data_IF_077262496100
#
_entry.id   IF_077262496100
#
_cell.length_a   1.000
_cell.length_b   1.000
_cell.length_c   1.000
_cell.angle_alpha   90.00
_cell.angle_beta   90.00
_cell.angle_gamma   90.00
#
_symmetry.space_group_name_H-M   'P 1'
#
loop_
_entity.id
_entity.type
_entity.pdbx_description
1 polymer ?
#
# COMPACT_ATOMS: atom_id res chain seq x y z
N UNK A 1 -16.87 -7.51 17.08
CA UNK A 1 -16.55 -6.40 17.00
C UNK A 1 -16.68 -5.59 17.29
N UNK A 2 -15.90 -4.78 17.81
CA UNK A 2 -15.93 -3.95 19.00
C UNK A 2 -16.85 -3.24 19.39
N UNK A 3 -17.97 -2.64 17.67
CA UNK A 3 -19.05 -1.79 17.81
C UNK A 3 -18.78 -0.44 18.33
N UNK A 4 -17.28 0.26 18.08
CA UNK A 4 -16.69 1.24 18.12
C UNK A 4 -17.57 2.55 17.18
N UNK A 5 -17.70 3.49 17.48
CA UNK A 5 -18.33 4.45 16.34
C UNK A 5 -17.56 6.04 16.04
N UNK A 6 -17.56 6.61 15.15
CA UNK A 6 -17.00 7.51 15.13
C UNK A 6 -18.04 9.02 15.34
N UNK A 7 -17.79 9.72 15.93
CA UNK A 7 -18.69 10.43 17.08
C UNK A 7 -19.41 11.62 15.57
N UNK A 8 -18.95 11.61 14.43
CA UNK A 8 -19.50 12.72 13.73
C UNK A 8 -20.36 12.52 12.73
N UNK A 9 -20.06 10.98 12.50
CA UNK A 9 -20.98 9.80 11.36
C UNK A 9 -22.12 8.83 11.95
N UNK A 10 -21.69 8.32 13.39
CA UNK A 10 -22.43 7.19 14.15
C UNK A 10 -22.11 5.67 13.30
N UNK A 11 -21.29 5.64 12.81
CA UNK A 11 -20.80 4.60 11.93
C UNK A 11 -19.31 4.07 12.39
N UNK A 12 -18.78 2.87 11.45
CA UNK A 12 -17.21 2.67 12.76
C UNK A 12 -16.58 3.72 11.64
N UNK A 13 -15.67 4.23 12.32
CA UNK A 13 -14.20 5.11 11.87
C UNK A 13 -13.75 4.12 10.71
N UNK A 14 -14.42 5.18 9.39
CA UNK A 14 -13.49 4.97 7.92
C UNK A 14 -12.37 4.73 7.77
N UNK A 15 -11.77 3.67 6.60
CA UNK A 15 -10.46 3.84 6.30
C UNK A 15 -9.62 5.04 5.89
N UNK A 16 -10.95 5.80 4.95
CA UNK A 16 -10.64 7.50 4.56
C UNK A 16 -9.76 7.85 5.79
N UNK A 17 -11.01 8.22 6.80
CA UNK A 17 -10.53 9.06 7.95
C UNK A 17 -9.48 7.79 8.61
N UNK A 18 -8.56 6.85 8.88
CA UNK A 18 -7.88 6.89 9.12
C UNK A 18 -6.46 6.81 8.37
N UNK A 19 -6.60 6.96 7.26
CA UNK A 19 -5.32 7.23 6.36
C UNK A 19 -5.06 8.54 6.03
N UNK A 20 -6.22 9.68 6.66
CA UNK A 20 -5.59 11.18 6.68
C UNK A 20 -5.10 10.86 7.92
N UNK A 21 -5.79 10.65 9.31
CA UNK A 21 -5.13 10.69 10.19
C UNK A 21 -3.53 10.25 10.50
N UNK A 22 -3.27 9.05 9.74
CA UNK A 22 -1.69 8.43 9.72
C UNK A 22 -1.02 9.01 9.03
N UNK A 23 -1.34 10.48 8.47
CA UNK A 23 -0.60 11.28 7.81
C UNK A 23 -1.25 11.56 6.57
N UNK A 24 -1.81 10.84 5.68
CA UNK A 24 -2.80 10.90 4.70
C UNK A 24 -1.76 10.37 3.59
N UNK A 25 -1.71 10.82 2.30
CA UNK A 25 -1.05 10.51 0.86
C UNK A 25 0.38 10.90 0.78
N UNK A 26 1.44 10.39 -0.18
CA UNK A 26 2.71 11.21 -0.09
C UNK A 26 2.51 10.61 -1.58
N UNK A 27 3.85 11.62 -2.15
CA UNK A 27 4.21 10.45 -3.28
C UNK A 27 6.02 10.47 -3.00
N UNK A 28 6.79 9.56 -3.38
CA UNK A 28 7.71 8.80 -3.50
C UNK A 28 8.19 7.68 -4.83
N UNK A 29 9.55 8.19 -4.74
CA UNK A 29 9.80 7.28 -6.26
C UNK A 29 11.13 6.60 -5.49
N UNK A 30 11.57 5.68 -5.77
CA UNK A 30 12.73 4.93 -5.44
C UNK A 30 12.72 3.45 -6.64
N UNK A 31 14.45 3.24 -6.88
CA UNK A 31 14.60 2.41 -7.58
C UNK A 31 15.80 1.33 -6.74
N UNK A 32 15.45 0.14 -6.78
CA UNK A 32 16.45 -0.62 -6.21
C UNK A 32 17.09 -1.84 -6.91
N UNK A 33 18.16 -2.21 -6.48
CA UNK A 33 18.73 -3.52 -7.47
C UNK A 33 19.87 -3.89 -6.70
N UNK A 34 19.58 -5.12 -6.20
CA UNK A 34 19.74 -6.75 -5.13
C UNK A 34 20.58 -7.67 -5.86
N UNK A 35 21.53 -7.95 -5.65
CA UNK A 35 22.23 -8.91 -6.15
C UNK A 35 21.45 -10.28 -6.12
N UNK A 36 21.29 -11.00 -7.55
CA UNK A 36 20.26 -11.98 -7.53
C UNK A 36 18.98 -11.77 -8.07
N UNK A 37 18.35 -10.58 -7.67
CA UNK A 37 16.80 -9.93 -7.79
C UNK A 37 16.68 -8.59 -9.23
N UNK A 38 15.77 -9.05 -9.89
CA UNK A 38 15.85 -7.80 -11.24
C UNK A 38 15.43 -6.81 -10.38
N UNK A 39 16.28 -5.42 -10.89
CA UNK A 39 15.88 -4.24 -10.47
C UNK A 39 14.56 -3.66 -10.78
N UNK A 40 13.97 -2.91 -9.48
CA UNK A 40 12.63 -2.81 -9.52
C UNK A 40 12.44 -1.20 -8.90
N UNK A 41 11.05 -0.71 -9.29
CA UNK A 41 10.47 0.44 -8.31
C UNK A 41 9.41 0.85 -7.47
N UNK A 42 9.93 1.25 -6.65
CA UNK A 42 8.68 1.43 -5.58
C UNK A 42 8.22 3.09 -5.49
N UNK A 43 6.79 3.20 -5.80
CA UNK A 43 6.28 4.07 -5.82
C UNK A 43 5.76 4.38 -3.96
N UNK A 44 5.81 4.87 -3.38
CA UNK A 44 4.97 5.92 -2.56
C UNK A 44 3.94 6.62 -2.54
N UNK A 45 3.08 6.11 -2.33
CA UNK A 45 1.31 6.50 -2.21
C UNK A 45 0.61 7.66 -1.25
N UNK A 46 1.07 6.91 -0.23
CA UNK A 46 0.84 7.08 1.26
C UNK A 46 2.44 7.15 2.54
N UNK A 47 2.15 8.03 3.64
CA UNK A 47 2.63 8.20 4.34
C UNK A 47 3.23 6.63 4.96
N UNK A 48 4.35 6.67 4.65
CA UNK A 48 5.35 5.03 5.28
C UNK A 48 6.01 5.19 6.65
N UNK A 49 6.15 6.59 6.77
CA UNK A 49 6.60 7.01 8.39
C UNK A 49 5.97 7.03 9.60
N UNK A 50 5.78 5.14 10.10
CA UNK A 50 4.98 4.55 11.07
C UNK A 50 3.73 5.27 11.44
N UNK A 51 2.59 4.79 10.24
CA UNK A 51 1.07 5.66 10.19
C UNK A 51 0.56 4.69 10.90
N UNK A 52 0.59 3.22 11.80
CA UNK A 52 -0.17 2.53 12.63
C UNK A 52 0.36 3.41 14.11
N UNK A 53 1.38 3.42 14.49
CA UNK A 53 1.72 4.34 15.93
C UNK A 53 0.76 5.50 15.91
N UNK A 54 1.44 6.40 14.61
CA UNK A 54 0.88 7.31 14.84
C UNK A 54 -0.93 7.49 14.83
N UNK A 55 -1.66 6.62 14.21
CA UNK A 55 -3.27 6.76 14.28
C UNK A 55 -3.20 6.38 15.93
N UNK A 56 -2.67 5.25 17.00
CA UNK A 56 -3.21 5.05 17.68
C UNK A 56 -2.35 6.43 18.41
N UNK A 57 -1.39 7.25 18.88
CA UNK A 57 -1.52 8.33 19.61
C UNK A 57 -1.75 9.08 19.20
N UNK A 58 -2.09 9.54 17.89
CA UNK A 58 -3.27 10.75 17.81
C UNK A 58 -4.73 10.18 18.30
N UNK A 59 -5.03 9.40 18.11
CA UNK A 59 -6.62 9.39 18.73
C UNK A 59 -6.20 8.78 20.10
N UNK A 60 -5.44 8.77 20.67
CA UNK A 60 -5.46 8.38 22.09
C UNK A 60 -5.56 6.53 22.36
N UNK A 61 -5.71 6.16 21.30
CA UNK A 61 -5.91 4.23 21.61
C UNK A 61 -4.74 3.92 22.26
N UNK A 62 -5.39 3.24 24.06
CA UNK A 62 -4.41 2.76 24.74
C UNK A 62 -4.10 0.95 23.56
N UNK A 63 -2.79 0.22 24.04
CA UNK A 63 -2.61 -0.84 23.80
C UNK A 63 -2.30 -1.79 24.94
N UNK A 64 -2.42 -2.57 24.76
CA UNK A 64 -1.78 -4.07 25.80
C UNK A 64 -1.05 -4.84 24.70
N UNK A 65 0.46 -5.19 25.23
CA UNK A 65 0.70 -5.61 24.06
C UNK A 65 1.71 -6.90 25.16
N UNK A 66 1.58 -7.76 24.58
CA UNK A 66 2.11 -9.20 25.19
C UNK A 66 3.23 -10.05 24.28
N UNK A 67 4.03 -10.09 24.92
CA UNK A 67 5.76 -10.66 24.26
C UNK A 67 5.98 -11.72 24.69
N UNK A 68 6.49 -12.40 24.01
CA UNK A 68 7.29 -13.60 24.31
C UNK A 68 8.77 -14.45 22.77
N UNK A 69 9.16 -15.25 23.76
CA UNK A 69 10.41 -15.86 22.77
C UNK A 69 9.69 -17.03 22.76
N UNK A 70 9.17 -17.90 23.37
CA UNK A 70 8.65 -19.08 23.42
C UNK A 70 7.46 -19.44 22.26
N UNK A 71 7.10 -20.56 21.53
CA UNK A 71 6.11 -20.18 20.32
C UNK A 71 5.09 -21.01 21.30
N UNK A 72 5.06 -21.89 22.33
CA UNK A 72 4.02 -22.63 23.07
C UNK A 72 3.71 -21.78 23.71
N UNK A 73 3.96 -20.79 24.20
CA UNK A 73 3.22 -19.50 25.18
C UNK A 73 2.69 -18.37 24.28
N UNK A 74 3.25 -18.52 23.37
CA UNK A 74 2.74 -17.30 21.81
C UNK A 74 1.00 -18.36 21.55
N UNK A 75 1.23 -19.26 21.45
CA UNK A 75 0.13 -20.16 21.17
C UNK A 75 -0.90 -20.17 22.38
N UNK A 76 -0.39 -20.23 23.72
CA UNK A 76 -1.58 -20.00 24.45
C UNK A 76 -1.87 -18.49 24.58
N UNK A 77 -0.95 -17.54 24.76
CA UNK A 77 -1.55 -16.06 24.98
C UNK A 77 -2.70 -15.83 23.61
N UNK A 78 -2.47 -16.00 22.53
CA UNK A 78 -3.44 -16.03 21.57
C UNK A 78 -4.54 -16.54 22.05
N UNK A 79 -4.33 -17.82 22.27
CA UNK A 79 -5.80 -18.43 22.52
C UNK A 79 -6.87 -17.81 24.07
N UNK A 80 -6.01 -17.25 25.12
CA UNK A 80 -6.15 -17.16 26.27
C UNK A 80 -6.81 -15.26 25.75
N UNK A 81 -6.04 -14.87 24.88
CA UNK A 81 -6.98 -13.26 24.67
C UNK A 81 -8.07 -13.44 23.39
N UNK A 82 -8.02 -14.23 22.60
CA UNK A 82 -9.83 -14.79 22.07
C UNK A 82 -10.49 -15.50 23.07
N UNK A 83 -10.30 -16.24 23.95
CA UNK A 83 -10.63 -16.72 24.56
C UNK A 83 -12.05 -15.60 25.52
N UNK A 84 -11.14 -14.50 25.78
CA UNK A 84 -12.00 -12.84 26.24
C UNK A 84 -12.76 -12.19 25.74
N UNK A 85 -13.00 -12.84 24.47
CA UNK A 85 -14.12 -11.96 23.50
C UNK A 85 -13.00 -10.81 22.39
N UNK A 86 -12.26 -10.70 23.08
CA UNK A 86 -11.06 -9.59 22.33
C UNK A 86 -10.14 -10.12 20.99
N UNK A 87 -10.40 -9.42 19.81
CA UNK A 87 -9.76 -9.85 18.70
C UNK A 87 -8.21 -9.18 18.51
N UNK A 88 -7.10 -10.23 18.92
CA UNK A 88 -5.45 -8.96 19.27
C UNK A 88 -5.18 -9.20 17.46
N UNK A 89 -4.32 -8.38 17.38
CA UNK A 89 -3.65 -8.32 16.15
C UNK A 89 -2.34 -9.25 16.74
N UNK A 90 -1.93 -9.68 16.01
CA UNK A 90 -0.62 -10.59 15.42
C UNK A 90 -0.05 -10.45 14.13
N UNK A 91 1.56 -10.27 14.52
CA UNK A 91 2.60 -9.85 13.39
C UNK A 91 3.03 -11.40 12.73
N UNK A 92 2.28 -11.48 11.65
CA UNK A 92 3.26 -12.32 10.85
C UNK A 92 3.99 -12.14 9.19
N UNK A 93 4.60 -13.02 9.14
CA UNK A 93 5.28 -13.52 8.27
C UNK A 93 4.41 -13.25 6.68
N UNK A 94 4.35 -12.20 6.23
CA UNK A 94 3.51 -12.25 4.65
C UNK A 94 3.94 -13.40 3.72
N UNK A 95 5.41 -13.46 3.60
CA UNK A 95 5.84 -14.89 2.81
C UNK A 95 5.60 -16.30 3.33
N UNK A 96 5.01 -16.27 4.47
CA UNK A 96 5.24 -17.34 5.16
C UNK A 96 3.79 -17.80 5.31
N UNK A 97 2.48 -17.25 4.94
CA UNK A 97 0.86 -17.02 4.74
C UNK A 97 0.82 -17.74 3.95
N UNK A 98 -0.18 -19.25 3.58
CA UNK A 98 -0.40 -19.80 2.70
C UNK A 98 -0.98 -19.52 1.28
N UNK A 99 -2.07 -18.52 1.96
CA UNK A 99 -2.71 -17.92 1.33
C UNK A 99 -2.68 -16.44 0.37
N UNK A 100 -1.27 -16.00 0.23
CA UNK A 100 -0.62 -15.09 -0.50
C UNK A 100 0.28 -16.27 -1.71
N UNK A 101 -0.01 -17.39 -1.43
CA UNK A 101 0.71 -17.74 -2.97
C UNK A 101 2.47 -17.68 -3.32
N UNK A 102 3.04 -16.85 -2.44
CA UNK A 102 4.67 -16.28 -2.30
C UNK A 102 5.24 -17.38 -2.12
N UNK A 103 6.41 -17.45 -3.03
CA UNK A 103 7.73 -17.89 -2.83
C UNK A 103 8.01 -17.88 -1.64
N UNK A 104 8.81 -18.81 -0.64
CA UNK A 104 9.88 -18.20 0.52
C UNK A 104 11.05 -17.87 0.24
N UNK A 105 11.70 -16.52 0.19
CA UNK A 105 13.08 -17.37 0.16
C UNK A 105 13.62 -16.81 1.23
N UNK A 106 14.47 -17.01 1.98
CA UNK A 106 15.36 -16.90 2.90
C UNK A 106 15.58 -15.41 3.62
N UNK A 107 15.84 -14.65 2.25
CA UNK A 107 16.33 -13.24 2.58
C UNK A 107 14.92 -12.50 2.49
N UNK A 108 13.79 -13.18 2.15
CA UNK A 108 12.37 -12.00 2.03
C UNK A 108 11.53 -12.46 3.21
N UNK A 109 11.15 -11.27 3.74
CA UNK A 109 9.90 -11.74 4.39
C UNK A 109 9.55 -10.08 4.98
N UNK A 110 7.92 -10.51 5.84
CA UNK A 110 7.53 -9.41 5.49
C UNK A 110 6.55 -9.00 6.67
N UNK A 111 6.83 -8.54 7.95
CA UNK A 111 5.64 -8.70 8.90
C UNK A 111 4.74 -7.59 9.36
N UNK A 112 3.57 -8.45 8.84
CA UNK A 112 2.54 -7.67 8.67
C UNK A 112 1.67 -8.25 9.52
N UNK A 113 0.84 -6.45 10.55
CA UNK A 113 -0.14 -6.78 10.97
C UNK A 113 -1.97 -7.38 10.48
N UNK A 114 -2.11 -8.63 11.31
CA UNK A 114 -3.16 -8.97 11.03
C UNK A 114 -4.47 -9.52 12.34
N UNK A 115 -5.61 -9.81 12.00
CA UNK A 115 -6.43 -9.80 12.98
C UNK A 115 -6.79 -10.92 13.50
N UNK A 116 -6.43 -11.68 14.58
CA UNK A 116 -6.90 -13.01 14.82
C UNK A 116 -8.57 -12.83 15.24
N UNK A 117 -9.84 -13.66 14.81
CA UNK A 117 -10.65 -13.36 15.37
C UNK A 117 -11.66 -14.70 16.49
N UNK A 118 -10.89 -15.94 15.60
CA UNK A 118 -11.54 -17.04 16.82
C UNK A 118 -10.67 -18.20 16.41
N UNK A 119 -10.41 -19.40 17.44
CA UNK A 119 -9.69 -20.48 17.37
C UNK A 119 -9.90 -21.72 17.62
N UNK A 120 -10.22 -22.87 17.55
CA UNK A 120 -10.42 -24.07 17.93
C UNK A 120 -9.39 -24.52 18.48
N UNK A 121 -8.09 -24.06 18.57
CA UNK A 121 -6.77 -24.85 19.04
C UNK A 121 -6.03 -25.35 17.85
N UNK A 122 -6.27 -25.59 16.91
CA UNK A 122 -5.44 -26.48 15.82
C UNK A 122 -5.80 -25.14 14.71
N UNK A 123 -7.04 -24.30 14.23
CA UNK A 123 -6.98 -23.52 13.38
C UNK A 123 -7.18 -22.07 13.76
N UNK A 124 -7.16 -21.10 13.20
CA UNK A 124 -7.50 -19.68 13.57
C UNK A 124 -7.69 -19.46 12.75
N UNK A 125 -8.95 -18.27 12.24
CA UNK A 125 -9.46 -17.51 11.58
C UNK A 125 -8.81 -16.33 11.81
N UNK A 126 -8.83 -15.37 10.75
CA UNK A 126 -8.30 -14.51 10.31
C UNK A 126 -8.78 -13.75 9.85
N UNK A 127 -8.90 -12.10 10.07
CA UNK A 127 -9.14 -11.60 9.09
C UNK A 127 -7.68 -10.68 8.33
N UNK A 128 -7.61 -10.48 7.24
CA UNK A 128 -6.07 -9.56 6.94
C UNK A 128 -6.59 -9.56 5.24
N UNK A 129 -7.10 -8.10 4.78
CA UNK A 129 -7.21 -7.91 3.59
C UNK A 129 -8.45 -7.90 2.96
N UNK A 130 -8.72 -9.46 2.85
CA UNK A 130 -10.09 -9.83 2.09
C UNK A 130 -11.16 -9.94 3.20
N UNK A 131 -12.78 -9.47 2.11
CA UNK A 131 -13.61 -9.38 2.51
C UNK A 131 -14.03 -10.89 3.74
N UNK A 132 -13.64 -12.25 3.12
CA UNK A 132 -14.14 -12.91 3.65
C UNK A 132 -13.03 -13.50 4.74
N UNK A 133 -13.18 -14.00 5.68
CA UNK A 133 -12.42 -14.76 6.59
C UNK A 133 -11.19 -15.34 6.35
N UNK A 134 -10.06 -15.61 6.72
CA UNK A 134 -9.02 -16.82 6.34
C UNK A 134 -8.78 -17.65 7.54
N UNK A 135 -8.37 -18.76 6.92
CA UNK A 135 -8.42 -20.06 7.81
C UNK A 135 -6.89 -20.35 7.61
N UNK A 136 -6.45 -20.08 8.70
CA UNK A 136 -5.06 -20.81 9.03
C UNK A 136 -4.51 -21.86 9.91
N UNK A 137 -3.63 -23.07 9.67
CA UNK A 137 -3.43 -23.99 11.02
C UNK A 137 -2.47 -23.00 11.82
N UNK A 138 -3.26 -23.16 13.43
CA UNK A 138 -2.33 -22.72 14.24
C UNK A 138 -0.52 -23.08 14.48
N UNK A 139 -0.03 -23.89 13.92
CA UNK A 139 1.46 -24.22 13.51
C UNK A 139 1.59 -23.39 12.20
N UNK A 140 1.07 -23.08 11.07
CA UNK A 140 1.46 -21.99 10.26
C UNK A 140 1.78 -21.22 10.85
N UNK A 141 0.81 -20.09 11.14
CA UNK A 141 0.69 -19.22 12.05
C UNK A 141 1.54 -18.79 12.77
N UNK A 142 1.52 -20.01 13.78
CA UNK A 142 2.97 -19.56 15.15
C UNK A 142 4.27 -19.58 14.37
N UNK A 143 4.76 -20.47 13.15
CA UNK A 143 5.99 -20.30 12.56
C UNK A 143 5.91 -19.18 11.65
N UNK A 144 4.94 -18.08 10.84
CA UNK A 144 4.68 -17.07 10.63
C UNK A 144 5.10 -16.03 11.39
N UNK A 145 4.69 -15.71 12.92
CA UNK A 145 4.67 -15.28 13.65
C UNK A 145 6.43 -14.98 14.06
N UNK A 146 6.98 -16.17 13.81
CA UNK A 146 8.28 -16.47 14.95
C UNK A 146 9.21 -16.29 13.32
N UNK A 147 8.95 -15.43 12.37
CA UNK A 147 9.76 -15.72 11.43
C UNK A 147 11.26 -14.57 11.56
N UNK A 148 10.53 -13.38 12.23
CA UNK A 148 11.78 -12.27 12.88
C UNK A 148 11.38 -12.69 14.04
N UNK A 149 12.65 -13.05 15.21
CA UNK A 149 12.94 -13.02 16.39
C UNK A 149 12.73 -11.60 17.40
N UNK A 150 12.95 -10.73 16.78
CA UNK A 150 12.78 -9.36 17.59
C UNK A 150 11.27 -8.90 17.56
N UNK A 151 10.40 -9.76 16.70
CA UNK A 151 9.04 -9.23 16.98
C UNK A 151 8.31 -10.19 18.51
N UNK A 152 9.23 -10.85 18.87
CA UNK A 152 8.54 -11.48 19.91
C UNK A 152 7.42 -12.36 20.46
N UNK A 153 6.88 -12.79 19.07
CA UNK A 153 5.58 -13.34 18.71
C UNK A 153 4.23 -12.02 19.33
N UNK A 154 4.60 -10.56 19.05
CA UNK A 154 3.61 -9.96 19.73
C UNK A 154 2.51 -9.63 18.85
N UNK A 155 1.78 -9.70 20.35
CA UNK A 155 0.28 -9.95 20.67
C UNK A 155 -0.15 -8.23 20.80
N UNK A 156 -1.07 -7.96 20.31
CA UNK A 156 -1.56 -6.60 20.36
C UNK A 156 -2.93 -6.56 21.04
N UNK A 157 -3.39 -6.42 21.47
CA UNK A 157 -5.72 -5.61 22.04
C UNK A 157 -5.19 -4.01 21.91
N UNK A 158 -6.22 -4.07 21.85
CA UNK A 158 -6.84 -1.90 21.08
C UNK A 158 -7.83 -2.01 21.86
N UNK A 159 -7.99 -0.44 22.58
CA UNK A 159 -8.82 -0.08 23.16
C UNK A 159 -9.29 0.98 22.13
N UNK A 160 -11.08 1.44 22.36
CA UNK A 160 -11.34 2.40 21.50
C UNK A 160 -10.85 3.50 21.63
N UNK A 161 -10.77 4.33 20.53
CA UNK A 161 -10.51 5.77 19.85
C UNK A 161 -10.76 7.06 21.14
N UNK A 162 -10.19 7.78 21.49
CA UNK A 162 -10.98 8.81 22.54
C UNK A 162 -11.63 9.87 21.53
N UNK A 163 -12.56 9.67 21.40
CA UNK A 163 -13.28 11.35 20.62
C UNK A 163 -12.63 12.61 20.75
N UNK A 164 -12.63 13.23 21.83
CA UNK A 164 -12.19 14.46 22.19
C UNK A 164 -10.47 13.98 21.40
N UNK A 165 -9.48 13.66 21.28
CA UNK A 165 -8.34 13.88 20.30
C UNK A 165 -8.81 13.84 18.59
N UNK A 166 -10.12 13.46 17.93
CA UNK A 166 -10.58 13.61 16.95
C UNK A 166 -9.96 14.69 15.99
N UNK A 167 -10.77 15.75 16.58
CA UNK A 167 -10.35 16.89 15.36
C UNK A 167 -8.74 17.35 15.73
N UNK A 168 -7.94 16.82 16.69
CA UNK A 168 -6.69 17.62 16.58
C UNK A 168 -6.24 16.15 15.44
N UNK A 169 -6.47 14.79 15.83
CA UNK A 169 -5.41 13.86 14.68
C UNK A 169 -5.92 14.41 13.42
N UNK A 170 -6.81 14.72 13.15
CA UNK A 170 -7.39 14.47 11.75
C UNK A 170 -6.68 16.25 11.24
N UNK A 171 -6.43 17.56 11.85
CA UNK A 171 -5.69 19.02 11.49
C UNK A 171 -4.29 18.22 11.33
N UNK A 172 -3.65 17.49 12.50
CA UNK A 172 -2.29 16.46 12.26
C UNK A 172 -2.33 16.28 11.49
N UNK A 173 -2.76 15.34 11.01
CA UNK A 173 -2.51 14.54 9.04
C UNK A 173 -2.94 15.54 8.56
N UNK A 174 -3.44 16.18 7.85
CA UNK A 174 -3.73 17.19 7.13
C UNK A 174 -2.18 18.05 7.05
N UNK A 175 -1.75 18.43 7.60
CA UNK A 175 -0.55 19.19 8.42
C UNK A 175 0.73 18.81 8.10
N UNK A 176 0.92 16.99 8.24
CA UNK A 176 1.76 16.08 8.21
C UNK A 176 1.51 15.92 6.44
N UNK A 177 0.33 15.64 5.89
CA UNK A 177 0.57 15.89 4.24
C UNK A 177 0.77 16.59 3.81
N UNK A 178 0.81 17.74 4.08
CA UNK A 178 1.15 19.61 3.39
C UNK A 178 3.26 19.24 3.67
N UNK A 179 3.22 18.64 4.49
CA UNK A 179 4.67 18.72 4.99
C UNK A 179 5.11 17.54 4.06
N UNK A 180 4.58 16.20 3.89
CA UNK A 180 5.41 15.23 2.72
C UNK A 180 5.29 15.42 1.32
N UNK A 181 4.59 16.75 1.21
CA UNK A 181 4.82 17.14 -0.32
C UNK A 181 5.47 18.12 -0.97
N UNK A 182 5.92 18.81 0.35
CA UNK A 182 6.47 20.57 0.76
C UNK A 182 8.34 20.49 1.27
N UNK A 183 8.25 19.48 2.43
CA UNK A 183 9.29 20.16 3.06
C UNK A 183 10.24 18.96 2.76
N UNK A 184 11.18 18.41 3.72
CA UNK A 184 12.08 17.61 3.92
C UNK A 184 11.38 16.28 4.51
N UNK A 185 11.38 15.06 3.77
CA UNK A 185 10.83 13.89 4.74
C UNK A 185 11.42 13.43 5.62
N UNK A 186 11.06 13.04 6.98
CA UNK A 186 11.88 12.50 8.05
C UNK A 186 13.18 11.70 8.36
N UNK A 187 12.94 10.84 7.03
CA UNK A 187 14.13 10.09 6.20
C UNK A 187 14.30 9.87 5.12
N UNK A 188 15.37 10.22 4.71
CA UNK A 188 15.98 9.98 2.93
C UNK A 188 16.10 11.29 2.38
N UNK A 189 16.38 11.21 1.22
CA UNK A 189 16.65 12.47 0.36
C UNK A 189 15.51 13.13 -0.32
N UNK A 190 15.39 14.53 0.10
CA UNK A 190 14.63 15.48 -0.11
C UNK A 190 13.65 15.00 -2.13
N UNK A 191 14.87 14.69 -3.07
CA UNK A 191 14.13 14.22 -4.64
C UNK A 191 13.55 12.82 -3.95
N UNK A 192 13.94 12.34 -3.14
CA UNK A 192 12.96 11.26 -3.11
C UNK A 192 11.27 11.60 -2.52
N UNK A 193 11.04 12.63 -2.04
CA UNK A 193 9.15 12.68 -1.70
C UNK A 193 8.96 14.08 -2.35
N UNK A 194 7.41 14.08 -2.59
CA UNK A 194 6.40 15.16 -2.49
C UNK A 194 6.62 15.66 -3.53
N UNK A 195 6.52 16.91 -4.26
CA UNK A 195 6.67 17.41 -5.39
C UNK A 195 8.29 17.42 -6.05
N UNK A 196 9.56 17.08 -4.97
CA UNK A 196 10.77 17.11 -5.82
C UNK A 196 10.81 15.55 -6.48
N UNK A 197 10.36 14.80 -5.85
CA UNK A 197 9.91 13.05 -6.62
C UNK A 197 9.17 13.26 -7.74
N UNK A 198 8.06 14.06 -7.81
CA UNK A 198 7.40 14.02 -9.18
C UNK A 198 8.53 14.27 -10.30
N UNK A 199 9.02 15.80 -9.72
CA UNK A 199 10.23 16.26 -10.49
C UNK A 199 11.36 15.29 -11.29
N UNK A 200 11.90 14.45 -10.39
CA UNK A 200 13.01 13.53 -10.19
C UNK A 200 12.62 12.15 -11.12
N UNK A 201 11.06 11.76 -11.07
CA UNK A 201 10.79 10.87 -11.82
C UNK A 201 10.35 11.23 -13.29
N UNK A 202 9.88 12.33 -13.13
CA UNK A 202 9.46 13.27 -14.92
C UNK A 202 10.79 12.78 -15.57
N UNK A 203 11.89 13.44 -14.95
CA UNK A 203 13.40 13.70 -15.41
C UNK A 203 14.18 11.78 -15.51
N UNK A 204 14.09 11.25 -14.55
CA UNK A 204 14.64 10.17 -15.40
C UNK A 204 13.84 8.99 -16.26
N UNK A 205 12.66 9.41 -16.13
CA UNK A 205 11.66 9.06 -17.56
C UNK A 205 12.25 9.31 -18.76
N UNK A 206 12.49 10.23 -19.19
CA UNK A 206 12.93 11.10 -20.66
C UNK A 206 14.43 11.17 -20.21
N UNK A 207 15.00 11.22 -19.52
CA UNK A 207 16.97 11.12 -19.22
C UNK A 207 16.98 9.97 -20.10
N UNK A 208 18.48 10.47 -21.18
CA UNK A 208 19.22 9.39 -22.12
C UNK A 208 20.26 8.91 -21.37
N UNK A 209 20.79 10.12 -20.62
CA UNK A 209 22.15 9.98 -19.89
C UNK A 209 23.12 9.61 -18.74
N UNK A 210 21.67 9.84 -17.53
CA UNK A 210 22.13 9.40 -16.30
C UNK A 210 21.68 7.71 -16.00
N UNK A 211 22.68 7.18 -15.17
CA UNK A 211 22.99 5.71 -15.20
C UNK A 211 21.23 5.72 -14.10
N UNK A 212 20.88 5.71 -14.12
CA UNK A 212 19.88 5.57 -13.39
C UNK A 212 18.58 5.96 -14.05
N UNK A 213 18.44 6.61 -15.50
CA UNK A 213 17.49 6.62 -16.42
C UNK A 213 16.60 5.83 -16.09
N UNK A 214 15.54 5.92 -16.75
CA UNK A 214 14.49 4.49 -17.40
C UNK A 214 15.24 4.10 -18.63
N UNK A 215 15.76 4.64 -19.29
CA UNK A 215 16.55 4.12 -20.31
C UNK A 215 17.38 3.15 -20.52
N UNK A 216 18.43 3.31 -19.43
CA UNK A 216 19.68 2.92 -18.88
C UNK A 216 19.55 1.42 -17.74
N UNK A 217 18.54 1.84 -16.66
CA UNK A 217 18.19 1.33 -15.74
C UNK A 217 17.28 0.32 -15.96
N UNK A 218 16.33 0.68 -16.94
CA UNK A 218 14.98 -0.11 -17.18
C UNK A 218 15.25 -0.34 -18.81
N UNK A 219 16.35 -0.79 -19.89
CA UNK A 219 15.75 -0.91 -20.96
C UNK A 219 14.58 -1.31 -21.61
N UNK A 220 14.05 -1.60 -22.95
CA UNK A 220 13.34 -2.86 -23.13
C UNK A 220 13.21 -3.83 -23.16
N UNK A 221 12.55 -4.87 -22.18
CA UNK A 221 13.14 -6.15 -22.03
C UNK A 221 12.55 -6.67 -20.28
N UNK A 222 13.01 -7.56 -19.88
CA UNK A 222 12.58 -8.18 -18.78
C UNK A 222 12.86 -6.98 -17.20
N UNK A 223 13.48 -6.34 -17.31
CA UNK A 223 13.76 -4.97 -16.27
C UNK A 223 12.72 -4.01 -16.59
N UNK A 224 12.25 -3.84 -18.06
CA UNK A 224 11.23 -2.96 -18.21
C UNK A 224 10.09 -3.45 -17.80
N UNK A 225 9.76 -4.86 -18.00
CA UNK A 225 8.76 -5.65 -17.88
C UNK A 225 8.52 -5.48 -16.07
N UNK A 226 9.48 -5.98 -15.66
CA UNK A 226 9.02 -5.72 -13.85
C UNK A 226 9.18 -4.27 -13.53
N UNK A 227 9.65 -3.32 -14.12
CA UNK A 227 9.49 -2.39 -13.28
C UNK A 227 7.97 -1.79 -13.75
N UNK A 228 7.56 -2.20 -14.47
CA UNK A 228 5.85 -1.74 -14.62
C UNK A 228 4.94 -2.44 -14.25
N UNK A 229 4.98 -4.04 -14.61
CA UNK A 229 4.26 -5.24 -13.51
C UNK A 229 4.69 -5.90 -12.72
N UNK A 230 5.72 -5.63 -12.31
CA UNK A 230 6.49 -6.34 -11.10
C UNK A 230 6.54 -7.89 -11.56
N UNK A 231 6.52 -9.14 -10.31
CA UNK A 231 6.06 -9.72 -10.29
C UNK A 231 5.41 -10.80 -9.55
N UNK A 232 5.23 -11.91 -9.53
CA UNK A 232 4.15 -12.43 -8.02
C UNK A 232 4.48 -11.72 -6.44
N UNK A 233 6.07 -11.85 -6.13
CA UNK A 233 6.81 -11.54 -5.31
C UNK A 233 6.79 -9.97 -4.94
N UNK A 234 7.51 -9.23 -6.23
CA UNK A 234 7.79 -8.17 -5.98
C UNK A 234 7.15 -6.95 -6.87
N UNK A 235 6.36 -5.61 -6.30
CA UNK A 235 5.33 -5.04 -7.14
C UNK A 235 6.02 -3.95 -8.06
N UNK A 236 5.43 -3.68 -9.12
CA UNK A 236 6.20 -2.64 -9.87
C UNK A 236 4.79 -1.77 -9.98
N UNK A 237 5.44 -0.98 -10.80
CA UNK A 237 4.62 0.44 -10.82
C UNK A 237 3.19 0.53 -10.73
N UNK A 238 2.26 -0.37 -11.33
CA UNK A 238 1.15 -0.88 -11.51
C UNK A 238 0.40 -1.35 -10.31
N UNK A 239 1.09 -2.08 -9.54
CA UNK A 239 1.04 -2.56 -8.58
C UNK A 239 0.89 -1.30 -7.53
N UNK A 240 1.73 -0.24 -7.30
CA UNK A 240 1.88 0.55 -6.45
C UNK A 240 0.41 1.54 -6.61
N UNK A 241 0.39 1.68 -7.62
CA UNK A 241 -0.54 2.86 -7.97
C UNK A 241 -2.26 1.86 -7.74
N UNK A 242 -2.84 0.95 -8.13
CA UNK A 242 -3.99 0.34 -7.97
C UNK A 242 -4.12 -0.46 -7.07
N UNK A 243 -3.02 -1.47 -6.33
CA UNK A 243 -3.77 -2.73 -5.67
C UNK A 243 -2.47 -2.87 -4.38
N UNK A 244 -1.61 -2.01 -4.33
CA UNK A 244 -0.58 -2.21 -2.92
C UNK A 244 -1.34 -1.88 -1.90
N UNK A 245 -2.11 -0.59 -2.40
CA UNK A 245 -2.96 0.12 -1.34
C UNK A 245 -4.18 -0.33 -0.62
N UNK A 246 -4.89 0.62 -0.18
CA UNK A 246 -6.21 0.46 0.39
C UNK A 246 -7.52 0.71 -0.76
N UNK A 247 -6.38 1.24 -1.70
CA UNK A 247 -7.88 2.10 -2.90
C UNK A 247 -6.72 2.20 -4.43
N UNK A 248 -7.56 2.06 -5.55
CA UNK A 248 -6.65 2.41 -6.39
C UNK A 248 -6.74 3.75 -7.08
N UNK A 249 -5.45 4.16 -7.95
CA UNK A 249 -5.62 5.65 -8.30
C UNK A 249 -4.50 6.23 -7.35
N UNK A 250 -3.91 5.45 -6.90
CA UNK A 250 -2.35 6.10 -5.91
C UNK A 250 -3.45 6.56 -4.61
N UNK A 251 -4.35 6.10 -4.47
CA UNK A 251 -5.15 6.85 -3.46
C UNK A 251 -6.24 8.05 -2.86
N UNK A 252 -5.74 8.72 -4.22
CA UNK A 252 -6.14 9.77 -4.06
C UNK A 252 -7.69 10.23 -3.69
N UNK A 253 -8.21 9.14 -4.29
CA UNK A 253 -10.11 9.36 -4.32
C UNK A 253 -10.60 8.84 -2.68
N UNK A 254 -9.67 8.26 -1.78
CA UNK A 254 -9.96 8.16 -0.77
C UNK A 254 -9.10 9.07 0.26
N UNK A 255 -8.19 9.68 0.01
CA UNK A 255 -7.83 10.86 0.72
C UNK A 255 -9.00 12.17 0.12
N UNK A 256 -9.21 12.12 -1.14
CA UNK A 256 -10.47 13.15 -0.89
C UNK A 256 -11.72 13.31 0.16
N UNK A 257 -12.37 11.69 0.30
CA UNK A 257 -13.41 11.04 1.10
C UNK A 257 -12.90 11.60 2.54
N UNK A 258 -11.89 11.45 2.78
CA UNK A 258 -10.79 11.94 4.04
C UNK A 258 -11.05 13.45 4.68
N UNK A 259 -10.81 14.25 2.86
CA UNK A 259 -11.14 15.56 3.36
C UNK A 259 -12.92 16.03 3.42
N UNK A 260 -13.68 15.30 2.52
CA UNK A 260 -14.84 15.88 3.11
C UNK A 260 -15.59 15.43 4.50
N UNK A 261 -14.62 14.23 4.75
CA UNK A 261 -14.67 14.17 6.50
C UNK A 261 -14.55 14.99 7.49
N UNK A 262 -13.20 15.29 7.32
CA UNK A 262 -12.26 16.47 7.41
C UNK A 262 -13.23 18.09 8.21
N UNK A 263 -13.68 18.36 6.83
CA UNK A 263 -14.83 19.67 6.56
C UNK A 263 -15.32 19.52 7.61
N UNK A 264 -16.22 18.43 7.94
CA UNK A 264 -17.00 18.59 8.95
C UNK A 264 -16.39 18.27 10.21
N UNK A 265 -15.80 17.47 10.72
CA UNK A 265 -15.08 17.08 11.86
C UNK A 265 -14.37 18.82 12.45
N UNK A 266 -13.74 19.54 11.23
CA UNK A 266 -13.14 20.71 11.68
C UNK A 266 -13.43 22.01 11.28
N UNK A 267 -15.12 21.57 11.14
CA UNK A 267 -16.05 23.00 10.32
C UNK A 267 -15.23 24.11 9.20
N UNK A 268 -14.35 23.42 8.14
CA UNK A 268 -13.26 24.54 7.62
C UNK A 268 -14.49 23.67 5.98
N UNK A 269 -15.06 23.85 5.75
CA UNK A 269 -15.92 23.55 4.60
C UNK A 269 -15.10 23.70 3.08
N UNK A 270 -13.95 24.44 3.47
CA UNK A 270 -12.90 24.97 2.35
C UNK A 270 -12.14 23.89 1.92
N UNK A 271 -11.78 22.93 2.79
CA UNK A 271 -10.87 21.37 2.39
C UNK A 271 -12.13 20.64 1.31
N UNK A 272 -12.74 20.80 0.86
CA UNK A 272 -13.91 19.96 0.34
C UNK A 272 -13.53 20.60 -1.32
N UNK A 273 -13.05 21.89 -1.18
CA UNK A 273 -12.51 22.52 -2.62
C UNK A 273 -11.04 21.99 -2.67
N UNK A 274 -10.15 21.33 -1.87
CA UNK A 274 -9.39 20.25 -2.48
C UNK A 274 -9.24 18.91 -2.57
N UNK A 275 -10.30 18.72 -2.25
CA UNK A 275 -11.13 17.04 -2.08
C UNK A 275 -11.86 16.75 -3.37
N UNK A 276 -11.92 17.81 -4.58
CA UNK A 276 -12.46 17.84 -5.62
C UNK A 276 -11.23 17.52 -6.78
N UNK A 277 -10.40 18.82 -6.00
CA UNK A 277 -8.91 18.57 -7.18
C UNK A 277 -8.53 17.02 -6.87
N UNK A 278 -8.39 16.69 -5.74
CA UNK A 278 -8.11 15.24 -5.62
C UNK A 278 -8.66 14.08 -5.96
N UNK A 279 -9.98 13.92 -6.17
CA UNK A 279 -10.50 13.27 -7.21
C UNK A 279 -10.31 13.74 -9.03
N UNK A 280 -10.12 14.89 -8.98
CA UNK A 280 -9.42 14.93 -10.27
C UNK A 280 -8.15 14.07 -10.51
N UNK A 281 -7.11 14.03 -9.37
CA UNK A 281 -5.81 13.77 -9.61
C UNK A 281 -6.27 12.03 -9.29
N UNK A 282 -6.86 12.06 -8.49
CA UNK A 282 -7.45 10.62 -8.84
C UNK A 282 -7.81 9.52 -10.11
N UNK A 283 -8.39 10.78 -11.03
CA UNK A 283 -8.44 10.27 -12.46
C UNK A 283 -7.57 10.32 -13.27
N UNK A 284 -6.58 10.58 -13.27
CA UNK A 284 -5.32 11.03 -13.72
C UNK A 284 -4.16 9.96 -13.39
N UNK A 285 -4.39 9.87 -11.74
CA UNK A 285 -3.61 8.22 -11.39
C UNK A 285 -4.41 7.02 -12.22
N UNK A 286 -5.79 6.87 -12.68
CA UNK A 286 -6.13 5.52 -13.26
C UNK A 286 -5.43 5.88 -14.61
N UNK A 287 -5.61 6.77 -15.19
CA UNK A 287 -4.88 6.85 -16.55
C UNK A 287 -3.43 6.28 -16.78
N UNK A 288 -2.86 7.17 -15.48
CA UNK A 288 -1.57 6.52 -15.27
C UNK A 288 -1.40 5.09 -15.08
N UNK A 289 -2.14 4.67 -14.52
CA UNK A 289 -2.33 2.90 -14.15
C UNK A 289 -2.21 2.14 -15.50
N UNK A 290 -3.82 2.70 -16.40
CA UNK A 290 -3.90 2.33 -17.69
C UNK A 290 -2.50 2.40 -18.67
N UNK A 291 -1.82 3.60 -18.26
CA UNK A 291 -0.84 4.26 -19.22
C UNK A 291 0.90 3.09 -19.08
N UNK A 292 0.31 2.52 -17.26
CA UNK A 292 1.71 1.61 -17.00
C UNK A 292 1.65 0.34 -18.34
N UNK A 293 0.34 -0.07 -18.15
CA UNK A 293 0.43 -1.30 -18.85
C UNK A 293 -0.76 -1.53 -19.65
N UNK A 294 -0.07 -0.91 -20.50
CA UNK A 294 -1.50 -0.49 -22.12
C UNK A 294 -1.94 -1.82 -22.80
N UNK A 295 -3.18 -1.64 -22.83
CA UNK A 295 -3.91 -2.85 -23.62
C UNK A 295 -3.40 -3.34 -24.48
N UNK A 296 -3.14 -2.64 -25.83
CA UNK A 296 -2.72 -2.47 -27.22
C UNK A 296 -1.30 -2.96 -27.65
N UNK A 297 -0.99 -3.48 -26.14
CA UNK A 297 0.69 -4.32 -26.03
C UNK A 297 -0.07 -5.74 -25.37
N UNK A 298 -0.17 -6.49 -25.86
CA UNK A 298 -0.47 -7.70 -25.54
C UNK A 298 0.25 -8.42 -24.70
N UNK A 299 1.20 -8.50 -24.13
CA UNK A 299 1.59 -9.11 -23.04
C UNK A 299 1.35 -8.33 -21.73
N UNK A 300 1.56 -6.65 -22.26
CA UNK A 300 0.99 -5.68 -21.02
C UNK A 300 0.06 -5.84 -20.43
N UNK A 301 -0.89 -5.87 -21.41
CA UNK A 301 -2.21 -5.70 -21.18
C UNK A 301 -2.89 -7.05 -20.70
N UNK A 302 -2.46 -8.13 -21.02
CA UNK A 302 -2.39 -9.60 -20.34
C UNK A 302 -2.04 -9.31 -18.89
N UNK A 303 -0.70 -8.93 -18.74
CA UNK A 303 -0.33 -9.09 -17.25
C UNK A 303 -1.31 -7.86 -16.30
N UNK A 304 -1.69 -6.55 -16.79
CA UNK A 304 -2.14 -5.82 -16.25
C UNK A 304 -3.92 -6.75 -15.53
N UNK A 305 -4.38 -7.41 -16.30
CA UNK A 305 -5.43 -7.99 -16.17
C UNK A 305 -5.72 -9.50 -15.34
N UNK A 306 -4.82 -10.21 -15.32
CA UNK A 306 -4.07 -10.99 -14.51
C UNK A 306 -3.71 -10.70 -13.03
N UNK A 307 -3.20 -9.43 -12.86
CA UNK A 307 -2.48 -8.70 -11.86
C UNK A 307 -4.37 -7.97 -10.94
N UNK A 308 -4.91 -7.44 -11.74
CA UNK A 308 -6.44 -7.29 -11.23
C UNK A 308 -7.35 -8.03 -10.77
N UNK A 309 -6.98 -9.72 -11.66
CA UNK A 309 -7.76 -10.29 -11.23
C UNK A 309 -7.44 -11.02 -10.15
N UNK A 310 -6.21 -11.55 -10.02
CA UNK A 310 -5.52 -12.10 -8.30
C UNK A 310 -5.75 -10.71 -7.52
N UNK A 311 -5.81 -9.58 -7.41
CA UNK A 311 -6.31 -8.86 -6.07
C UNK A 311 -8.12 -9.29 -5.92
N UNK A 312 -8.41 -8.56 -7.19
CA UNK A 312 -10.31 -8.91 -6.86
C UNK A 312 -10.39 -10.36 -6.04
N UNK A 313 -9.48 -11.62 -6.75
CA UNK A 313 -10.06 -12.91 -6.00
C UNK A 313 -10.00 -12.70 -4.32
N UNK A 314 -8.68 -12.29 -4.51
CA UNK A 314 -7.98 -12.92 -3.10
C UNK A 314 -9.36 -11.82 -2.26
N UNK A 315 -9.70 -10.32 -2.05
CA UNK A 315 -10.75 -9.23 -2.03
C UNK A 315 -12.31 -9.99 -2.13
N UNK A 316 -12.50 -10.77 -2.65
CA UNK A 316 -13.83 -10.80 -2.63
C UNK A 316 -14.16 -12.70 -2.07
N UNK A 317 -13.18 -13.44 -2.59
CA UNK A 317 -13.11 -14.97 -2.00
C UNK A 317 -12.25 -15.47 -0.95
N UNK A 318 -10.86 -14.48 -0.76
CA UNK A 318 -10.46 -15.00 0.00
C UNK A 318 -9.28 -16.58 0.21
N UNK A 319 -9.27 -17.54 0.70
CA UNK A 319 -8.68 -18.73 0.79
C UNK A 319 -9.52 -19.27 -0.24
N UNK A 320 -10.53 -19.48 -1.24
CA UNK A 320 -11.58 -20.28 -1.87
C UNK A 320 -10.99 -19.64 -2.90
N UNK A 321 -10.16 -18.57 -3.49
CA UNK A 321 -9.39 -18.12 -4.38
C UNK A 321 -8.17 -18.90 -5.08
N UNK A 322 -7.34 -19.33 -4.01
CA UNK A 322 -6.21 -19.62 -4.25
C UNK A 322 -6.01 -20.15 -5.12
N UNK A 323 -6.57 -21.41 -5.75
CA UNK A 323 -6.03 -22.26 -7.07
C UNK A 323 -6.41 -21.17 -8.11
N UNK A 324 -7.26 -20.37 -8.20
CA UNK A 324 -7.18 -19.24 -9.02
C UNK A 324 -6.08 -18.63 -9.60
N UNK A 325 -5.49 -17.91 -8.08
CA UNK A 325 -4.62 -17.13 -7.70
C UNK A 325 -3.36 -17.57 -8.42
N UNK A 326 -3.28 -19.33 -7.55
CA UNK A 326 -1.75 -19.55 -8.59
C UNK A 326 -1.95 -19.79 -9.96
N UNK A 327 -2.92 -20.23 -10.66
CA UNK A 327 -3.11 -20.11 -12.20
C UNK A 327 -2.74 -18.94 -12.49
N UNK A 328 -3.25 -18.04 -12.11
CA UNK A 328 -2.81 -16.14 -12.20
C UNK A 328 -1.02 -16.14 -12.63
N UNK A 329 -0.83 -16.37 -11.08
CA UNK A 329 0.61 -16.15 -10.54
C UNK A 329 1.44 -17.12 -11.86
N UNK A 330 1.22 -18.33 -11.95
CA UNK A 330 1.84 -19.08 -12.94
C UNK A 330 1.68 -18.26 -14.22
N UNK A 331 0.92 -17.77 -14.14
CA UNK A 331 0.75 -17.42 -15.83
C UNK A 331 1.45 -15.86 -15.98
N UNK A 332 1.77 -15.13 -14.72
CA UNK A 332 2.79 -13.85 -14.62
C UNK A 332 3.87 -14.36 -15.04
N UNK A 333 4.51 -15.55 -13.89
CA UNK A 333 5.83 -16.02 -14.28
C UNK A 333 6.33 -16.43 -16.09
N UNK A 334 5.09 -16.77 -16.40
CA UNK A 334 5.61 -17.12 -17.71
C UNK A 334 5.56 -16.07 -18.65
N UNK A 335 4.89 -15.25 -18.31
CA UNK A 335 5.20 -13.61 -19.43
C UNK A 335 6.28 -12.41 -18.83
N UNK A 336 6.94 -12.46 -17.38
CA UNK A 336 8.00 -12.37 -16.90
C UNK A 336 9.23 -13.23 -17.79
N UNK A 337 9.35 -14.37 -18.02
CA UNK A 337 10.11 -14.97 -18.42
C UNK A 337 10.37 -14.87 -19.76
N UNK A 338 9.16 -14.38 -20.74
CA UNK A 338 9.17 -14.02 -22.21
C UNK A 338 9.49 -12.89 -22.74
N UNK A 339 9.33 -11.96 -21.52
CA UNK A 339 9.65 -10.98 -21.84
C UNK A 339 11.23 -10.49 -21.66
N UNK A 340 12.02 -11.64 -20.92
CA UNK A 340 13.39 -11.71 -21.54
C UNK A 340 13.83 -11.89 -22.76
N UNK A 341 13.18 -13.13 -23.44
CA UNK A 341 13.24 -13.09 -24.91
C UNK A 341 13.03 -12.22 -25.89
N UNK A 342 11.37 -11.96 -25.91
CA UNK A 342 10.51 -11.57 -27.09
C UNK A 342 9.72 -10.38 -26.22
N UNK A 343 10.14 -9.29 -25.82
CA UNK A 343 9.37 -7.90 -25.29
C UNK A 343 9.11 -6.94 -26.21
N UNK A 344 7.48 -6.90 -26.30
CA UNK A 344 7.15 -6.49 -27.51
C UNK A 344 7.10 -5.20 -28.05
N UNK A 345 8.12 -4.21 -27.38
CA UNK A 345 8.36 -2.76 -27.59
C UNK A 345 9.60 -2.63 -28.07
N UNK A 346 9.76 -1.87 -29.51
CA UNK A 346 10.93 -1.31 -29.45
C UNK A 346 11.61 -0.29 -28.65
N UNK A 347 12.74 -0.02 -28.94
CA UNK A 347 13.36 1.50 -28.76
C UNK A 347 12.77 2.25 -28.52
N UNK A 348 11.98 2.97 -29.74
CA UNK A 348 11.20 3.88 -29.71
C UNK A 348 9.94 3.84 -28.61
N UNK A 349 8.95 2.58 -29.07
CA UNK A 349 7.74 2.75 -28.90
C UNK A 349 7.96 2.24 -26.95
N UNK A 350 8.96 2.30 -26.42
CA UNK A 350 9.49 2.29 -25.25
C UNK A 350 9.75 3.68 -25.05
N UNK A 351 10.19 4.35 -25.58
CA UNK A 351 10.33 6.07 -25.30
C UNK A 351 9.40 6.47 -25.39
N UNK A 352 8.08 6.30 -26.28
CA UNK A 352 6.91 7.08 -26.63
C UNK A 352 6.06 6.51 -24.96
N UNK A 353 6.43 5.34 -24.57
CA UNK A 353 5.58 5.20 -23.73
C UNK A 353 6.55 6.08 -22.09
N UNK A 354 7.41 6.15 -22.05
CA UNK A 354 8.00 6.72 -21.24
C UNK A 354 7.49 8.23 -21.60
N UNK A 355 7.80 8.59 -22.26
CA UNK A 355 7.36 9.99 -22.59
C UNK A 355 5.38 10.27 -22.22
N UNK A 356 4.87 9.51 -22.64
CA UNK A 356 3.89 9.80 -22.11
C UNK A 356 3.43 9.46 -20.65
N UNK A 357 3.99 8.86 -20.09
CA UNK A 357 3.83 8.35 -18.42
C UNK A 357 4.57 9.63 -18.24
N UNK A 358 5.11 10.16 -18.75
CA UNK A 358 5.84 11.37 -17.47
C UNK A 358 5.13 12.49 -17.91
N UNK A 359 3.99 12.66 -19.23
CA UNK A 359 3.24 13.69 -19.61
C UNK A 359 1.82 13.66 -18.53
N UNK A 360 1.14 12.12 -17.96
CA UNK A 360 0.57 12.07 -17.46
C UNK A 360 0.78 12.60 -15.60
N UNK A 361 2.44 12.33 -15.12
CA UNK A 361 2.72 12.86 -14.17
C UNK A 361 2.65 14.20 -14.14
N UNK A 362 3.24 14.68 -14.79
CA UNK A 362 2.95 16.42 -14.71
C UNK A 362 1.96 17.11 -14.74
N UNK A 363 0.75 16.32 -14.86
CA UNK A 363 -0.48 16.57 -15.04
C UNK A 363 -0.84 16.02 -13.58
N UNK A 364 -0.97 15.13 -13.05
CA UNK A 364 -1.04 14.72 -11.68
C UNK A 364 -0.27 15.62 -11.00
N UNK A 365 1.15 15.82 -11.25
CA UNK A 365 1.75 17.20 -9.81
C UNK A 365 1.07 18.84 -10.01
N UNK A 366 0.60 19.13 -11.34
CA UNK A 366 0.03 20.13 -11.34
C UNK A 366 -1.08 19.99 -10.79
N UNK A 367 -2.00 19.54 -10.41
CA UNK A 367 -3.22 19.58 -9.94
C UNK A 367 -3.24 19.20 -8.31
N UNK A 368 -2.15 18.33 -7.87
CA UNK A 368 -1.53 18.01 -6.70
C UNK A 368 -0.79 19.22 -5.85
N UNK A 369 -0.46 19.90 -6.95
CA UNK A 369 0.26 21.46 -6.20
C UNK A 369 -0.59 22.25 -5.89
N UNK A 370 -1.70 22.68 -7.21
CA UNK A 370 -3.30 23.64 -6.70
C UNK A 370 -3.99 22.43 -5.44
N UNK A 371 -4.08 21.42 -5.46
CA UNK A 371 -4.75 21.15 -4.26
C UNK A 371 -3.95 21.31 -2.54
N UNK A 372 -2.32 21.48 -2.76
CA UNK A 372 -2.08 21.57 -1.58
C UNK A 372 -2.00 22.87 -1.05
N UNK A 373 -1.54 23.50 -1.93
CA UNK A 373 -2.15 24.95 -1.92
C UNK A 373 -3.86 25.62 -1.31
N UNK A 374 -4.55 24.79 -1.71
CA UNK A 374 -5.75 25.38 -1.19
C UNK A 374 -5.64 24.60 0.46
N UNK A 375 -5.52 23.36 0.50
CA UNK A 375 -5.46 23.00 1.80
C UNK A 375 -4.66 23.39 3.06
N UNK A 376 -3.64 23.96 2.53
CA UNK A 376 -2.59 24.82 3.64
C UNK A 376 -3.26 26.18 3.63
N UNK A 377 -3.98 27.04 2.44
CA UNK A 377 -5.00 27.96 2.99
C UNK A 377 -6.10 27.92 3.96
N UNK A 378 -6.12 26.34 3.98
CA UNK A 378 -7.40 26.24 5.08
C UNK A 378 -7.11 25.89 6.17
N UNK A 379 -5.68 25.37 6.66
CA UNK A 379 -5.89 24.47 7.55
C UNK A 379 -4.28 25.83 8.57
N UNK A 380 -3.68 26.57 7.89
CA UNK A 380 -2.77 27.47 8.43
C UNK A 380 -3.37 28.35 8.51
#
# INVERSE_FOLDING_TARGET
MQGVKAPHTGKPYSEALLLGVSGGIAFGYFTFEYKGYLPHVSLLTRNTFDPFNTILERLGIAQDVQQTNKADVAVTNLQNVLETGLYPLAWADYFSMPYNDLVSDHAMWGMMPILAVKSDGKTVTVADRSSQPLEVSMETLTQARGRVKLDKYRLMTLDAPQPTKLAGAVHKGICQTIKLFTEQPPKGARDNFGFAAYEKLSDMLLNTRNKQSWERYFPPGVRMYHALAGSPVQPGMYDWVNIWGSADGAERGLYADFLDEAALILKKPALKDSAEMFRESYQLWLKFGDAILPDDVPLLGESKKLIQKKYDLFIDKGNDALTEIKKSNGRLRELLKKSEEDFPLSQTEAADLRSNLRDLLLKISEVEQGAIDVLQTAVL
#
